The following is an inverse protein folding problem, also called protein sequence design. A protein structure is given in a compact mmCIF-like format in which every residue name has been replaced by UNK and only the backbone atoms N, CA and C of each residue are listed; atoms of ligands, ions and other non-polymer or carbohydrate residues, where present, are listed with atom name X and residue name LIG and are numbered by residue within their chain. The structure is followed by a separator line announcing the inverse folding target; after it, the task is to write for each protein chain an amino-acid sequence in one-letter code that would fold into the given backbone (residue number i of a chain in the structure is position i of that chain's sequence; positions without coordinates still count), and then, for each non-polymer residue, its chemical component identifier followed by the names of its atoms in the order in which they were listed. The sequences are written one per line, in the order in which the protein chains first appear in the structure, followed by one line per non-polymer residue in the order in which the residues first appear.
data_IF_426740929995
#
_entry.id   IF_426740929995
#
_cell.length_a   1.000
_cell.length_b   1.000
_cell.length_c   1.000
_cell.angle_alpha   90.00
_cell.angle_beta   90.00
_cell.angle_gamma   90.00
#
_symmetry.space_group_name_H-M   'P 1'
#
loop_
_entity.id
_entity.type
_entity.pdbx_description
1 polymer ?
#
# COMPACT_ATOMS: atom_id res chain seq x y z
N UNK A 1 8.89 -1.32 4.69
CA UNK A 1 9.15 0.08 4.06
C UNK A 1 7.59 0.32 3.23
N UNK A 2 7.55 1.94 4.04
CA UNK A 2 6.55 2.67 3.72
C UNK A 2 6.60 3.53 2.24
N UNK A 3 6.01 3.48 1.10
CA UNK A 3 6.30 4.75 0.30
C UNK A 3 5.06 5.21 -0.08
N UNK A 4 5.08 6.58 -0.70
CA UNK A 4 4.04 7.74 -0.35
C UNK A 4 4.11 7.85 -1.92
N UNK A 5 2.55 8.34 -2.06
CA UNK A 5 2.07 8.16 -3.52
C UNK A 5 1.13 9.50 -3.93
N UNK A 6 1.24 10.33 -4.91
CA UNK A 6 -0.14 11.48 -5.39
C UNK A 6 -0.99 10.65 -6.01
N UNK A 7 -0.78 9.09 -6.27
CA UNK A 7 -1.79 8.25 -7.34
C UNK A 7 -1.72 7.11 -6.91
N UNK A 8 -2.85 6.09 -6.54
CA UNK A 8 -3.02 5.03 -6.41
C UNK A 8 -2.31 4.11 -7.49
N UNK A 9 -2.22 4.93 -8.94
CA UNK A 9 -1.81 4.60 -10.38
C UNK A 9 -0.35 4.06 -10.08
N UNK A 10 0.58 5.37 -9.67
CA UNK A 10 1.35 5.81 -9.39
C UNK A 10 2.27 4.26 -8.52
N UNK A 11 1.60 4.04 -7.41
CA UNK A 11 1.80 3.03 -6.19
C UNK A 11 1.56 1.61 -7.12
N UNK A 12 0.44 1.41 -7.50
CA UNK A 12 0.30 -0.01 -8.69
C UNK A 12 1.10 -0.18 -9.63
N UNK A 13 1.62 0.88 -10.54
CA UNK A 13 2.73 0.97 -11.32
C UNK A 13 4.15 0.22 -11.11
N UNK A 14 4.84 0.99 -9.68
CA UNK A 14 5.79 0.33 -8.49
C UNK A 14 5.24 -1.40 -8.26
N UNK A 15 4.76 -1.77 -8.14
CA UNK A 15 4.14 -3.00 -7.64
C UNK A 15 4.85 -4.05 -9.02
N UNK A 16 4.21 -3.32 -10.41
CA UNK A 16 4.31 -4.23 -11.61
C UNK A 16 5.57 -4.39 -12.10
N UNK A 17 6.80 -2.45 -11.92
CA UNK A 17 7.95 -2.85 -12.13
C UNK A 17 8.52 -3.77 -11.05
N UNK A 18 8.55 -3.70 -9.71
CA UNK A 18 9.61 -4.71 -8.66
C UNK A 18 9.42 -5.75 -9.31
N UNK A 19 8.21 -6.40 -9.58
CA UNK A 19 8.28 -7.72 -10.16
C UNK A 19 8.57 -8.10 -11.29
N UNK A 20 8.83 -7.17 -12.08
CA UNK A 20 9.31 -7.30 -13.55
C UNK A 20 10.69 -7.14 -13.56
N UNK A 21 11.61 -6.90 -12.07
CA UNK A 21 13.05 -6.66 -11.86
C UNK A 21 13.36 -8.11 -11.32
N UNK A 22 12.25 -9.31 -11.01
CA UNK A 22 12.35 -10.01 -10.58
C UNK A 22 12.32 -10.08 -8.90
N UNK A 23 12.44 -9.14 -8.51
CA UNK A 23 11.99 -8.50 -6.47
C UNK A 23 11.22 -9.22 -6.76
N UNK A 24 10.90 -10.24 -5.69
CA UNK A 24 9.68 -10.77 -4.91
C UNK A 24 9.71 -10.53 -3.46
N UNK A 25 9.28 -9.56 -3.11
CA UNK A 25 9.12 -8.97 -1.53
C UNK A 25 8.13 -10.44 -1.28
N UNK A 26 8.33 -10.15 0.79
CA UNK A 26 7.29 -11.12 1.26
C UNK A 26 6.03 -10.45 1.55
N UNK A 27 5.61 -9.09 1.16
CA UNK A 27 4.75 -8.27 1.26
C UNK A 27 4.54 -7.52 0.22
N UNK A 28 3.66 -6.97 -0.65
CA UNK A 28 3.64 -5.62 -1.17
C UNK A 28 1.58 -5.99 -1.11
N UNK A 29 1.46 -4.53 0.09
CA UNK A 29 0.02 -3.87 -0.31
C UNK A 29 -0.16 -2.68 -0.38
N UNK A 30 -1.23 -1.95 -0.94
CA UNK A 30 -1.24 -0.53 -0.91
C UNK A 30 -2.47 0.09 0.13
N UNK A 31 -2.85 0.72 0.01
CA UNK A 31 -3.92 1.55 0.75
C UNK A 31 -4.83 3.02 0.03
N UNK A 32 -5.77 3.43 -0.30
CA UNK A 32 -5.78 4.76 -0.34
C UNK A 32 -6.29 5.74 0.72
N UNK A 33 -5.92 6.59 0.21
CA UNK A 33 -6.38 7.90 1.13
C UNK A 33 -7.78 7.77 2.03
N UNK A 34 -8.60 7.25 1.95
CA UNK A 34 -9.80 7.19 2.64
C UNK A 34 -9.52 5.70 3.28
N UNK A 35 -8.97 4.89 2.55
CA UNK A 35 -8.55 4.10 3.75
C UNK A 35 -7.86 4.21 4.47
N UNK A 36 -6.67 5.52 4.41
CA UNK A 36 -5.49 5.95 5.33
C UNK A 36 -6.09 6.18 6.28
N UNK A 37 -6.95 7.31 6.31
CA UNK A 37 -8.31 7.95 7.15
C UNK A 37 -8.40 7.21 8.36
N UNK A 38 -9.16 5.97 7.47
CA UNK A 38 -9.97 5.65 8.53
C UNK A 38 -9.20 4.39 8.97
N UNK A 39 -8.74 3.75 8.88
CA UNK A 39 -7.38 3.19 9.76
C UNK A 39 -6.44 4.08 10.72
N UNK A 40 -5.82 4.91 10.31
CA UNK A 40 -5.11 6.34 11.41
C UNK A 40 -6.65 6.86 12.50
N UNK A 41 -7.36 6.82 11.95
CA UNK A 41 -8.94 7.44 12.88
C UNK A 41 -8.29 5.77 13.83
N UNK A 42 -8.47 4.49 13.58
CA UNK A 42 -9.27 3.21 14.05
C UNK A 42 -7.71 3.17 15.19
N UNK A 43 -6.14 2.88 14.32
CA UNK A 43 -5.31 2.60 15.07
C UNK A 43 -4.28 3.84 15.48
N UNK A 44 -4.20 4.71 14.93
CA UNK A 44 -3.63 6.22 15.70
C UNK A 44 -2.07 5.97 15.71
N UNK A 45 -1.49 5.75 14.75
CA UNK A 45 -0.02 5.39 14.71
C UNK A 45 0.89 6.68 13.76
N UNK A 46 0.30 7.60 13.22
CA UNK A 46 0.48 8.40 12.76
C UNK A 46 0.96 8.03 11.04
N UNK A 47 -0.43 7.56 10.44
CA UNK A 47 -0.21 7.24 8.72
C UNK A 47 -0.45 8.62 8.31
N UNK A 48 0.15 8.53 7.05
CA UNK A 48 -0.18 9.11 6.23
C UNK A 48 -1.12 9.94 6.00
N UNK A 49 -2.27 10.74 6.21
CA UNK A 49 -3.53 10.79 5.35
C UNK A 49 -3.38 12.11 4.66
N UNK A 50 -2.37 12.78 3.92
CA UNK A 50 -2.24 13.83 3.56
C UNK A 50 -1.91 13.80 1.97
N UNK A 51 -1.43 11.79 1.79
CA UNK A 51 -1.01 11.27 0.44
C UNK A 51 -2.02 10.90 0.05
N UNK A 52 -2.75 10.64 -1.41
CA UNK A 52 -3.35 9.62 -2.32
C UNK A 52 -3.54 8.29 -1.88
N UNK A 53 -2.07 7.67 -1.72
CA UNK A 53 -1.78 6.10 -1.51
C UNK A 53 -0.70 6.22 -0.87
N UNK A 54 -0.36 4.86 -0.43
CA UNK A 54 0.72 4.16 0.28
C UNK A 54 0.63 3.13 -0.05
N UNK A 55 1.78 2.72 -0.41
CA UNK A 55 2.26 1.28 -0.97
C UNK A 55 3.44 0.39 0.38
N UNK A 56 3.17 -0.62 1.18
CA UNK A 56 4.02 -1.04 2.13
C UNK A 56 4.31 -2.39 1.61
N UNK A 57 5.75 -2.41 1.95
CA UNK A 57 6.54 -3.75 1.39
C UNK A 57 7.77 -4.05 2.67
N UNK A 58 7.57 -5.20 2.58
CA UNK A 58 8.35 -6.05 3.54
C UNK A 58 9.32 -7.03 3.22
N UNK A 59 9.75 -7.19 3.12
CA UNK A 59 11.25 -8.45 2.41
C UNK A 59 11.82 -9.30 3.79
N UNK A 60 11.16 -10.73 3.79
CA UNK A 60 12.29 -11.61 4.55
C UNK A 60 13.69 -12.19 4.52
N UNK A 61 14.28 -13.02 4.74
CA UNK A 61 15.33 -13.70 4.17
C UNK A 61 16.69 -13.36 4.49
N UNK A 62 18.18 -13.82 4.11
CA UNK A 62 19.32 -13.08 4.90
C UNK A 62 19.26 -12.14 4.99
N UNK A 63 19.84 -11.06 5.81
CA UNK A 63 20.01 -9.68 6.16
C UNK A 63 20.77 -9.14 4.51
N UNK A 64 21.86 -9.67 3.98
CA UNK A 64 22.31 -9.15 3.14
C UNK A 64 21.49 -8.72 1.77
N UNK A 65 20.59 -10.10 1.76
CA UNK A 65 19.42 -10.14 0.84
C UNK A 65 18.29 -9.39 0.74
N UNK A 66 17.88 -8.84 2.22
CA UNK A 66 17.44 -8.02 2.33
C UNK A 66 17.69 -6.75 2.32
N UNK A 67 18.80 -5.89 2.51
CA UNK A 67 19.58 -4.76 2.18
C UNK A 67 19.52 -4.56 0.90
N UNK A 68 20.02 -5.43 -0.20
CA UNK A 68 19.82 -5.11 -1.59
C UNK A 68 18.60 -5.52 -1.94
N UNK A 69 18.15 -6.03 -1.76
CA UNK A 69 16.45 -5.63 -2.56
C UNK A 69 15.30 -4.59 -2.15
N UNK A 70 15.84 -4.21 -0.88
CA UNK A 70 15.21 -3.19 -0.02
C UNK A 70 15.86 -1.84 -1.24
N UNK A 71 17.00 -1.94 -1.13
CA UNK A 71 17.52 -0.51 -1.62
C UNK A 71 17.30 -0.57 -3.44
N UNK A 72 16.83 -1.98 -4.02
CA UNK A 72 16.56 -1.63 -5.05
C UNK A 72 14.92 -1.09 -5.25
N UNK A 73 14.25 -2.27 -4.94
CA UNK A 73 12.80 -1.74 -4.28
C UNK A 73 12.83 -0.04 -4.09
N UNK A 74 13.42 0.30 -3.33
CA UNK A 74 13.39 1.89 -2.84
C UNK A 74 13.73 2.53 -4.76
N UNK A 75 14.52 2.01 -5.20
CA UNK A 75 14.86 2.82 -6.06
C UNK A 75 13.73 3.36 -7.39
N UNK A 76 13.05 1.37 -7.52
CA UNK A 76 11.95 0.95 -8.17
C UNK A 76 11.27 2.42 -8.17
N UNK A 77 10.97 2.54 -6.81
CA UNK A 77 9.28 2.95 -6.49
C UNK A 77 9.64 4.66 -6.23
N UNK A 78 10.95 5.18 -6.67
CA UNK A 78 11.05 6.83 -6.28
C UNK A 78 11.55 6.99 -8.22
N UNK A 79 11.52 6.15 -8.90
CA UNK A 79 11.32 6.14 -10.61
C UNK A 79 9.91 5.85 -11.08
N UNK A 80 9.30 5.08 -10.08
CA UNK A 80 7.75 5.31 -10.69
C UNK A 80 6.46 6.29 -9.73
N UNK A 81 7.29 7.36 -9.23
CA UNK A 81 6.47 8.29 -8.37
C UNK A 81 6.72 8.74 -6.78
N UNK A 82 7.42 7.61 -6.35
CA UNK A 82 7.12 7.37 -4.92
C UNK A 82 8.09 8.99 -4.24
N UNK A 83 6.93 10.47 -3.68
CA UNK A 83 7.50 11.19 -2.91
C UNK A 83 8.56 11.17 -1.81
N UNK A 84 8.17 10.27 -1.49
CA UNK A 84 8.86 9.62 0.10
C UNK A 84 8.89 8.07 -0.28
N UNK A 85 10.00 7.82 0.81
CA UNK A 85 10.45 6.06 0.76
C UNK A 85 11.23 6.12 2.06
N UNK A 86 9.99 5.27 2.95
CA UNK A 86 10.57 5.46 4.99
C UNK A 86 11.16 3.82 5.05
N UNK A 87 11.89 3.69 5.72
CA UNK A 87 12.10 2.33 5.77
C UNK A 87 11.98 2.64 7.99
N UNK A 88 11.22 1.49 8.24
CA UNK A 88 11.27 1.24 9.64
C UNK A 88 11.83 1.25 10.10
N UNK A 89 12.27 1.88 11.25
CA UNK A 89 13.77 1.60 11.93
C UNK A 89 13.57 0.52 13.12
N UNK A 90 12.45 -0.51 13.69
CA UNK A 90 12.50 -1.45 14.25
C UNK A 90 10.59 -2.01 13.91
N UNK A 91 11.27 -3.32 14.13
CA UNK A 91 10.33 -4.61 14.16
C UNK A 91 9.27 -4.00 14.79
N UNK A 92 9.01 -3.17 15.82
CA UNK A 92 7.93 -2.91 16.69
C UNK A 92 6.86 -1.54 15.90
N UNK A 93 7.75 -0.74 14.84
CA UNK A 93 7.19 -0.26 13.47
C UNK A 93 7.08 -0.55 12.69
N UNK A 94 7.45 -1.87 11.95
CA UNK A 94 6.59 -2.95 11.05
C UNK A 94 5.79 -3.31 11.06
N UNK A 95 5.61 -3.33 12.57
CA UNK A 95 4.63 -4.55 13.06
C UNK A 95 3.48 -3.72 13.24
N UNK A 96 3.56 -2.17 13.57
CA UNK A 96 2.48 -1.55 14.09
C UNK A 96 2.03 -0.86 12.56
N UNK A 97 2.88 -0.76 11.37
CA UNK A 97 2.54 -0.11 10.13
C UNK A 97 1.57 -1.78 9.08
N UNK A 98 2.08 -3.05 9.67
CA UNK A 98 1.04 -3.74 8.92
C UNK A 98 0.20 -4.19 9.98
N UNK A 99 -0.36 -4.07 11.18
CA UNK A 99 -0.89 -3.99 11.73
C UNK A 99 -2.48 -3.34 11.47
N UNK A 100 -1.75 -2.00 11.37
CA UNK A 100 -2.70 -0.96 11.29
C UNK A 100 -3.42 -1.27 9.42
N UNK A 101 -2.60 -2.04 8.83
CA UNK A 101 -3.19 -2.63 7.03
C UNK A 101 -4.13 -3.60 7.52
N UNK A 102 -3.88 -4.62 8.73
CA UNK A 102 -5.03 -6.13 8.22
C UNK A 102 -5.73 -5.25 9.30
N UNK A 103 -6.18 -4.19 10.12
CA UNK A 103 -7.05 -3.52 10.82
C UNK A 103 -8.16 -3.05 9.61
N UNK A 104 -7.47 -2.69 8.16
CA UNK A 104 -8.68 -1.91 7.50
C UNK A 104 -9.64 -2.04 7.15
N UNK A 105 -10.08 -3.47 6.81
CA UNK A 105 -11.79 -4.05 6.62
C UNK A 105 -12.58 -3.51 7.44
N UNK A 106 -12.02 -4.09 8.72
CA UNK A 106 -12.63 -3.56 10.37
C UNK A 106 -12.89 -2.58 10.66
N UNK A 107 -12.05 -1.30 10.45
CA UNK A 107 -12.26 -0.20 10.17
C UNK A 107 -13.21 0.65 9.31
N UNK A 108 -13.30 0.27 8.16
CA UNK A 108 -14.04 0.58 7.31
C UNK A 108 -15.69 -0.01 7.35
N UNK A 109 -15.54 -0.97 7.70
CA UNK A 109 -17.05 -1.84 8.55
C UNK A 109 -17.89 -0.61 9.21
N UNK A 110 -17.02 -0.08 9.85
CA UNK A 110 -17.62 0.84 10.91
C UNK A 110 -18.35 1.65 10.64
N UNK A 111 -18.05 2.20 9.58
CA UNK A 111 -18.57 3.73 8.51
C UNK A 111 -20.11 3.33 8.02
N UNK A 112 -19.87 2.11 7.63
CA UNK A 112 -21.31 1.99 7.05
C UNK A 112 -21.99 0.58 7.46
N UNK A 113 -23.67 -0.21 7.78
CA UNK A 113 -23.92 -1.25 7.71
C UNK A 113 -23.72 -1.86 6.83
N UNK A 114 -23.71 -0.88 5.47
CA UNK A 114 -23.72 -1.38 3.77
C UNK A 114 -22.20 -2.14 3.53
N UNK A 115 -20.69 -1.89 4.72
CA UNK A 115 -19.86 -2.13 3.61
C UNK A 115 -19.86 -3.40 3.05
N UNK A 116 -19.74 -3.56 1.78
CA UNK A 116 -19.56 -4.71 0.67
C UNK A 116 -17.74 -5.09 0.71
N UNK A 117 -17.64 -5.99 0.69
CA UNK A 117 -16.33 -6.29 0.30
C UNK A 117 -16.21 -7.43 -0.82
N UNK A 118 -15.45 -6.92 -2.31
CA UNK A 118 -15.42 -7.46 -3.14
C UNK A 118 -14.01 -8.08 -3.37
N UNK A 119 -14.05 -9.26 -3.90
CA UNK A 119 -12.45 -9.60 -4.16
C UNK A 119 -12.30 -9.63 -5.43
N UNK A 120 -11.26 -9.62 -6.09
CA UNK A 120 -10.56 -9.32 -7.66
C UNK A 120 -9.23 -10.03 -7.90
N UNK A 121 -9.45 -10.34 -9.22
CA UNK A 121 -7.88 -10.79 -9.71
C UNK A 121 -7.60 -10.05 -10.75
N UNK A 122 -6.68 -8.92 -11.41
CA UNK A 122 -6.45 -8.60 -12.54
C UNK A 122 -5.11 -8.99 -13.01
N UNK A 123 -4.73 -9.10 -14.23
CA UNK A 123 -3.46 -9.26 -14.88
C UNK A 123 -2.15 -7.93 -14.23
N UNK A 124 -1.34 -8.37 -13.77
CA UNK A 124 -0.21 -7.06 -13.36
C UNK A 124 -0.31 -6.32 -14.36
N UNK A 125 -0.19 -6.22 -15.47
CA UNK A 125 0.15 -4.85 -16.52
C UNK A 125 -1.43 -3.61 -16.27
N UNK A 126 -2.48 -4.45 -15.72
CA UNK A 126 -3.92 -3.80 -15.90
C UNK A 126 -4.14 -3.50 -14.71
N UNK A 127 -2.93 -3.59 -13.42
CA UNK A 127 -3.47 -3.62 -11.49
C UNK A 127 -3.84 -1.58 -12.02
N UNK A 128 -2.58 -0.67 -12.77
CA UNK A 128 -2.54 0.46 -12.80
C UNK A 128 -4.02 0.85 -13.30
N UNK A 129 -3.86 1.16 -14.43
CA UNK A 129 -5.53 1.17 -14.99
C UNK A 129 -6.89 0.65 -14.46
N UNK A 130 -6.61 -0.55 -13.84
CA UNK A 130 -7.95 -0.99 -12.46
C UNK A 130 -7.99 -0.12 -11.62
N UNK A 131 -6.73 -0.03 -10.98
CA UNK A 131 -6.97 1.01 -9.73
C UNK A 131 -7.40 2.54 -10.21
N UNK A 132 -6.94 2.59 -11.25
CA UNK A 132 -7.29 4.18 -11.65
C UNK A 132 -9.33 4.35 -11.65
N UNK A 133 -9.72 3.20 -12.00
CA UNK A 133 -11.19 2.86 -12.39
C UNK A 133 -11.82 2.59 -11.64
N UNK A 134 -11.53 2.47 -10.44
CA UNK A 134 -12.07 1.86 -8.93
C UNK A 134 -12.73 2.67 -8.55
N UNK A 135 -12.44 3.58 -8.42
CA UNK A 135 -13.14 4.92 -7.96
C UNK A 135 -14.30 5.77 -8.18
N UNK A 136 -14.80 4.31 -9.39
CA UNK A 136 -15.95 4.23 -10.08
C UNK A 136 -17.46 3.58 -8.16
N UNK A 137 -16.76 2.61 -7.62
CA UNK A 137 -17.63 1.59 -6.86
C UNK A 137 -18.25 2.60 -5.84
N UNK A 138 -17.97 3.92 -5.44
CA UNK A 138 -18.22 4.49 -4.49
C UNK A 138 -19.84 5.33 -4.70
N UNK A 139 -20.80 4.35 -5.33
CA UNK A 139 -22.18 5.34 -5.47
C UNK A 139 -22.65 5.24 -3.99
N UNK A 140 -22.64 6.44 -3.53
CA UNK A 140 -23.21 6.75 -2.05
C UNK A 140 -24.83 6.40 -2.53
N UNK A 141 -25.33 5.12 -2.40
CA UNK A 141 -26.55 5.04 -1.68
C UNK A 141 -26.85 6.05 -0.33
N UNK A 142 -27.73 6.96 -0.86
CA UNK A 142 -28.45 7.52 0.20
C UNK A 142 -29.40 6.98 0.28
#
# INVERSE_FOLDING_TARGET
MLCLYESLEEAAASVSAIIAERIIPATLEFMDQPTLEVVEDFAKIGLPTDVQAVLLIEQDGHPEAVSRDMQSIAKVCKQHGAKEVNIAHSEEEANALLTARRSALSALARLSPTTILEDATVPRSEMPAWCGQSKILRRSTK
#
